data_IF_570949038389
#
_entry.id   IF_570949038389
#
_cell.length_a   1.000
_cell.length_b   1.000
_cell.length_c   1.000
_cell.angle_alpha   90.00
_cell.angle_beta   90.00
_cell.angle_gamma   90.00
#
_symmetry.space_group_name_H-M   'P 1'
#
loop_
_entity.id
_entity.type
_entity.pdbx_description
1 polymer ?
#
# COMPACT_ATOMS: atom_id res chain seq x y z
N UNK A 1 10.85 -5.08 -17.96
CA UNK A 1 10.67 -5.93 -18.07
C UNK A 1 9.94 -5.91 -19.38
N UNK A 2 9.34 -7.20 -19.82
CA UNK A 2 8.79 -7.16 -20.96
C UNK A 2 7.15 -7.58 -20.63
N UNK A 3 6.24 -7.43 -21.42
CA UNK A 3 5.43 -7.98 -21.71
C UNK A 3 4.80 -9.66 -22.07
N UNK A 4 4.07 -10.50 -21.07
CA UNK A 4 3.52 -11.59 -21.81
C UNK A 4 2.23 -11.60 -22.04
N UNK A 5 1.63 -12.55 -23.48
CA UNK A 5 0.31 -12.70 -23.73
C UNK A 5 -0.31 -13.84 -23.48
N UNK A 6 -1.39 -13.72 -22.85
CA UNK A 6 -2.04 -15.26 -21.98
C UNK A 6 -3.51 -15.60 -22.81
N UNK A 7 -3.82 -16.53 -22.30
CA UNK A 7 -5.22 -16.92 -22.81
C UNK A 7 -5.79 -17.11 -21.26
N UNK A 8 -6.73 -16.64 -20.71
CA UNK A 8 -7.67 -16.77 -19.70
C UNK A 8 -9.19 -16.64 -20.32
N UNK A 9 -9.93 -17.75 -19.03
CA UNK A 9 -11.35 -18.09 -19.54
C UNK A 9 -11.78 -17.19 -17.94
N UNK A 10 -13.20 -16.45 -18.76
CA UNK A 10 -13.70 -14.96 -17.45
C UNK A 10 -15.03 -15.64 -18.21
N UNK A 11 -16.08 -15.18 -17.17
CA UNK A 11 -17.29 -14.91 -17.20
C UNK A 11 -17.71 -14.38 -18.23
N UNK A 12 -18.47 -14.27 -19.02
CA UNK A 12 -19.24 -13.29 -20.03
C UNK A 12 -19.59 -12.40 -19.50
N UNK A 13 -20.39 -12.23 -18.73
CA UNK A 13 -21.25 -10.89 -17.86
C UNK A 13 -19.96 -10.09 -17.00
N UNK A 14 -19.36 -10.77 -16.67
CA UNK A 14 -18.22 -10.13 -15.80
C UNK A 14 -17.30 -9.35 -16.55
N UNK A 15 -16.87 -9.96 -18.02
CA UNK A 15 -16.13 -9.88 -19.11
C UNK A 15 -16.80 -8.37 -20.14
N UNK A 16 -17.81 -8.33 -19.93
CA UNK A 16 -18.42 -7.22 -20.49
C UNK A 16 -18.71 -6.64 -19.85
N UNK A 17 -18.99 -5.96 -18.58
CA UNK A 17 -18.78 -5.38 -17.76
C UNK A 17 -17.36 -4.64 -17.32
N UNK A 18 -16.45 -5.40 -17.56
CA UNK A 18 -15.08 -5.02 -16.90
C UNK A 18 -14.18 -4.25 -18.20
N UNK A 19 -15.23 -4.28 -19.60
CA UNK A 19 -14.47 -3.60 -20.75
C UNK A 19 -15.10 -2.74 -20.86
N UNK A 20 -16.90 -2.03 -20.04
CA UNK A 20 -17.30 -1.30 -19.91
C UNK A 20 -16.93 0.22 -19.05
N UNK A 21 -16.10 -0.53 -17.78
CA UNK A 21 -15.29 0.35 -17.28
C UNK A 21 -14.12 0.41 -17.64
N UNK A 22 -13.55 -0.10 -18.70
CA UNK A 22 -12.47 0.56 -19.15
C UNK A 22 -12.45 1.70 -19.96
N UNK A 23 -13.23 1.68 -21.25
CA UNK A 23 -13.82 2.50 -21.91
C UNK A 23 -14.45 3.92 -20.84
N UNK A 24 -15.37 3.61 -20.04
CA UNK A 24 -15.59 4.81 -19.03
C UNK A 24 -14.43 5.76 -18.73
N UNK A 25 -13.34 4.68 -18.05
CA UNK A 25 -12.05 5.64 -17.47
C UNK A 25 -10.90 5.81 -18.58
N UNK A 26 -10.97 5.52 -19.55
CA UNK A 26 -10.11 5.82 -21.08
C UNK A 26 -9.21 5.00 -21.09
N UNK A 27 -9.02 4.15 -20.33
CA UNK A 27 -8.18 3.18 -20.33
C UNK A 27 -7.97 1.66 -21.07
N UNK A 28 -6.74 1.06 -21.24
CA UNK A 28 -6.56 0.16 -21.69
C UNK A 28 -7.09 -1.17 -21.16
N UNK A 29 -7.64 -2.20 -21.86
CA UNK A 29 -8.25 -3.24 -20.68
C UNK A 29 -7.26 -4.46 -20.65
N UNK A 30 -6.20 -4.18 -20.82
CA UNK A 30 -4.77 -4.79 -20.75
C UNK A 30 -3.92 -4.00 -19.42
N UNK A 31 -3.94 -2.83 -19.48
CA UNK A 31 -3.87 -2.33 -17.89
C UNK A 31 -4.27 -2.15 -17.17
N UNK A 32 -5.73 -2.11 -16.86
CA UNK A 32 -6.59 -2.71 -16.12
C UNK A 32 -6.66 -4.30 -15.36
N UNK A 33 -6.28 -4.50 -15.98
CA UNK A 33 -6.32 -6.42 -15.63
C UNK A 33 -4.86 -6.43 -14.84
N UNK A 34 -4.14 -5.75 -15.48
CA UNK A 34 -2.77 -6.04 -14.77
C UNK A 34 -2.42 -5.24 -13.51
N UNK A 35 -3.61 -3.92 -13.22
CA UNK A 35 -3.26 -3.44 -12.03
C UNK A 35 -4.65 -4.28 -11.71
N UNK A 36 -5.59 -5.42 -11.83
CA UNK A 36 -6.47 -5.51 -11.31
C UNK A 36 -5.39 -7.40 -10.49
N UNK A 37 -4.65 -7.32 -11.28
CA UNK A 37 -3.87 -8.71 -11.04
C UNK A 37 -2.72 -8.23 -9.77
N UNK A 38 -1.92 -6.84 -10.01
CA UNK A 38 -1.51 -6.43 -8.85
C UNK A 38 -1.98 -5.99 -7.63
N UNK A 39 -2.99 -5.70 -7.77
CA UNK A 39 -3.58 -5.05 -6.00
C UNK A 39 -4.25 -6.21 -5.28
N UNK A 40 -4.81 -7.57 -6.54
CA UNK A 40 -4.82 -9.25 -5.50
C UNK A 40 -3.34 -9.22 -5.13
N UNK A 41 -2.89 -9.72 -5.79
CA UNK A 41 -1.29 -10.11 -5.18
C UNK A 41 -0.50 -9.22 -3.91
N UNK A 42 -1.20 -7.82 -4.33
CA UNK A 42 -0.55 -6.70 -3.03
C UNK A 42 -1.71 -7.31 -1.69
N UNK A 43 -3.32 -7.41 -2.00
CA UNK A 43 -3.60 -7.49 -1.17
C UNK A 43 -3.63 -9.66 -0.39
N UNK A 44 -3.19 -10.07 -1.15
CA UNK A 44 -2.64 -11.27 -0.51
C UNK A 44 -1.35 -11.52 0.36
N UNK A 45 -0.60 -10.60 -0.14
CA UNK A 45 0.85 -10.03 0.34
C UNK A 45 0.18 -9.92 1.49
N UNK A 46 -0.86 -8.77 1.73
CA UNK A 46 -0.96 -7.71 3.21
C UNK A 46 -1.46 -9.02 4.20
N UNK A 47 -2.75 -9.84 3.27
CA UNK A 47 -3.08 -10.29 4.43
C UNK A 47 -2.73 -11.85 5.30
N UNK A 48 -0.98 -12.06 4.86
CA UNK A 48 0.07 -12.70 5.70
C UNK A 48 0.32 -11.74 7.00
N UNK A 49 -0.52 -12.27 7.95
CA UNK A 49 -0.14 -12.23 9.68
C UNK A 49 0.82 -10.74 9.49
N UNK A 50 -0.07 -9.84 10.44
CA UNK A 50 0.79 -8.49 10.57
C UNK A 50 2.21 -7.76 11.44
N UNK A 51 2.47 -9.20 11.70
CA UNK A 51 3.56 -10.12 12.58
C UNK A 51 4.71 -10.06 11.73
N UNK A 52 4.77 -10.23 10.35
CA UNK A 52 6.34 -11.22 9.99
C UNK A 52 5.77 -10.05 8.50
N UNK A 53 5.41 -8.84 8.10
CA UNK A 53 6.29 -8.23 6.88
C UNK A 53 7.24 -6.99 7.59
N UNK A 54 8.75 -7.62 6.88
CA UNK A 54 9.24 -6.77 7.49
C UNK A 54 9.72 -5.35 6.79
N UNK A 55 8.98 -4.36 7.80
CA UNK A 55 9.10 -2.71 7.83
C UNK A 55 10.25 -2.41 7.48
N UNK A 56 10.42 -2.62 6.32
CA UNK A 56 12.04 -2.27 6.18
C UNK A 56 11.96 -0.26 6.61
N UNK A 57 12.59 0.08 7.17
CA UNK A 57 12.98 1.69 7.52
C UNK A 57 14.24 1.89 7.97
N UNK A 58 14.71 2.61 7.13
CA UNK A 58 16.56 3.06 7.19
C UNK A 58 16.24 4.11 8.77
N UNK A 59 16.60 4.11 9.68
CA UNK A 59 16.92 4.87 10.98
C UNK A 59 17.32 6.49 10.25
N UNK A 60 16.52 7.44 10.04
CA UNK A 60 17.48 8.44 10.25
C UNK A 60 18.07 9.13 11.50
N UNK A 61 19.62 9.41 11.44
CA UNK A 61 20.56 9.25 12.43
C UNK A 61 19.90 10.84 12.88
N UNK A 62 19.24 10.97 14.08
CA UNK A 62 19.36 12.21 14.71
C UNK A 62 20.47 12.49 14.68
N UNK A 63 20.89 13.89 14.42
CA UNK A 63 21.74 14.86 14.04
C UNK A 63 22.22 15.63 15.36
N UNK A 64 22.82 14.79 16.66
CA UNK A 64 23.45 15.80 17.88
C UNK A 64 22.53 15.23 19.26
N UNK A 65 21.52 14.80 19.20
CA UNK A 65 21.42 14.44 20.49
C UNK A 65 20.95 12.76 20.43
N UNK A 66 21.24 11.76 21.57
CA UNK A 66 20.41 10.21 21.77
C UNK A 66 18.85 10.82 21.05
N UNK A 67 18.14 9.60 20.52
CA UNK A 67 16.67 9.13 20.43
C UNK A 67 15.96 9.93 21.77
N UNK A 68 16.68 8.68 22.60
CA UNK A 68 15.81 8.88 23.87
C UNK A 68 15.99 10.23 24.43
N UNK A 69 16.62 11.09 24.31
CA UNK A 69 16.02 12.40 24.76
C UNK A 69 15.11 12.81 23.95
N UNK A 70 14.86 13.05 22.67
CA UNK A 70 13.98 13.56 21.67
C UNK A 70 12.69 13.29 21.93
N UNK A 71 12.75 11.48 22.70
CA UNK A 71 10.94 10.69 22.64
C UNK A 71 10.85 10.83 23.84
N UNK A 72 11.78 11.37 25.39
CA UNK A 72 11.77 11.83 26.49
C UNK A 72 10.99 13.33 26.33
N UNK A 73 11.35 14.54 25.18
CA UNK A 73 10.58 15.81 24.82
C UNK A 73 9.46 15.89 24.63
N UNK A 74 9.25 14.85 23.76
CA UNK A 74 7.83 14.87 22.97
C UNK A 74 6.77 14.27 24.06
N UNK A 75 7.26 13.44 25.38
CA UNK A 75 6.35 12.42 26.26
C UNK A 75 6.33 14.26 26.99
N UNK A 76 6.84 14.83 27.44
CA UNK A 76 6.77 15.47 28.61
C UNK A 76 6.29 16.54 27.78
N UNK A 77 6.18 17.04 26.80
CA UNK A 77 5.33 17.80 26.36
C UNK A 77 4.04 17.70 26.05
N UNK A 78 3.74 16.72 25.88
CA UNK A 78 2.07 15.68 25.80
C UNK A 78 1.54 15.26 26.81
N UNK A 79 2.41 15.48 28.04
CA UNK A 79 2.07 15.68 28.81
C UNK A 79 1.19 16.88 29.85
N UNK A 80 2.40 18.06 29.40
CA UNK A 80 2.00 19.32 29.42
C UNK A 80 0.62 19.48 28.91
N UNK A 81 0.38 19.15 27.61
CA UNK A 81 -0.44 19.59 26.92
C UNK A 81 -1.77 18.80 27.38
N UNK A 82 -2.01 17.70 28.10
CA UNK A 82 -2.79 17.08 28.83
C UNK A 82 -3.17 17.81 29.86
N UNK A 83 -2.58 17.90 30.57
CA UNK A 83 -2.24 18.97 32.05
C UNK A 83 -3.06 20.28 32.13
N UNK A 84 -2.96 20.51 30.89
CA UNK A 84 -3.90 21.71 30.89
C UNK A 84 -4.86 22.33 30.25
N UNK A 85 -5.98 20.96 30.27
CA UNK A 85 -7.41 21.15 29.88
C UNK A 85 -7.97 20.88 30.87
#
# INVERSE_FOLDING_TARGET
MGKVKTSVYIDEELWKEFRQLALREGSEVSKLLEEAIRNYIIQEIIDVDDSDIPIWFEPIEVGGKPASEIVREMRDEREKSLLRQ
#
